data_IF_965662093457
#
_entry.id   IF_965662093457
#
_cell.length_a   1.000
_cell.length_b   1.000
_cell.length_c   1.000
_cell.angle_alpha   90.00
_cell.angle_beta   90.00
_cell.angle_gamma   90.00
#
_symmetry.space_group_name_H-M   'P 1'
#
loop_
_entity.id
_entity.type
_entity.pdbx_description
1 polymer ?
#
# COMPACT_ATOMS: atom_id res chain seq x y z
N UNK A 1 14.22 -15.33 24.00
CA UNK A 1 13.22 -15.37 23.33
C UNK A 1 12.11 -14.77 24.03
N UNK A 2 11.75 -15.28 25.40
CA UNK A 2 10.65 -14.38 26.61
C UNK A 2 10.94 -12.97 26.42
N UNK A 3 12.13 -12.59 27.28
CA UNK A 3 13.06 -11.00 27.14
C UNK A 3 12.11 -10.42 25.64
N UNK A 4 12.35 -11.16 24.60
CA UNK A 4 12.11 -10.31 23.28
C UNK A 4 10.62 -10.16 23.24
N UNK A 5 9.91 -11.53 23.50
CA UNK A 5 8.43 -10.73 23.66
C UNK A 5 7.92 -9.99 24.40
N UNK A 6 8.69 -10.29 25.37
CA UNK A 6 7.94 -8.78 27.01
C UNK A 6 8.64 -7.49 25.84
N UNK A 7 9.54 -7.69 25.51
CA UNK A 7 9.83 -6.15 25.43
C UNK A 7 8.85 -5.36 24.43
N UNK A 8 8.65 -6.43 22.87
CA UNK A 8 8.08 -5.89 22.03
C UNK A 8 6.60 -5.83 22.32
N UNK A 9 6.22 -6.28 23.33
CA UNK A 9 4.71 -6.69 23.75
C UNK A 9 4.88 -4.90 24.42
N UNK A 10 5.80 -4.83 24.88
CA UNK A 10 5.51 -3.49 25.91
C UNK A 10 5.53 -2.05 24.86
N UNK A 11 6.66 -2.40 23.62
CA UNK A 11 6.52 -1.19 22.71
C UNK A 11 5.85 -1.72 21.69
N UNK A 12 4.81 -2.38 21.82
CA UNK A 12 3.92 -2.15 20.57
C UNK A 12 2.22 -2.16 21.69
N UNK A 13 2.52 -2.15 23.02
CA UNK A 13 1.13 -2.34 23.69
C UNK A 13 0.00 -0.89 23.32
N UNK A 14 0.87 0.15 23.50
CA UNK A 14 -0.39 1.52 23.39
C UNK A 14 -0.61 1.68 21.98
N UNK A 15 0.17 1.21 20.93
CA UNK A 15 -0.35 1.36 19.15
C UNK A 15 -1.29 0.35 19.32
N UNK A 16 -1.18 -1.01 19.95
CA UNK A 16 -2.06 -1.97 19.77
C UNK A 16 -3.43 -2.09 20.29
N UNK A 17 -3.60 -1.03 21.69
CA UNK A 17 -4.73 -0.67 22.32
C UNK A 17 -5.22 0.16 21.71
N UNK A 18 -5.23 1.44 21.21
CA UNK A 18 -5.39 2.33 20.90
C UNK A 18 -6.19 1.85 19.31
N UNK A 19 -5.34 1.09 18.80
CA UNK A 19 -5.92 0.82 17.33
C UNK A 19 -7.17 -0.39 17.43
N UNK A 20 -6.89 -1.54 18.49
CA UNK A 20 -7.83 -2.37 18.92
C UNK A 20 -9.37 -1.63 19.46
N UNK A 21 -9.65 -0.57 20.13
CA UNK A 21 -10.53 0.34 20.28
C UNK A 21 -11.41 0.96 18.85
N UNK A 22 -10.12 1.30 17.78
CA UNK A 22 -11.01 1.82 16.80
C UNK A 22 -11.13 0.67 15.94
N UNK A 23 -11.09 -0.33 16.06
CA UNK A 23 -10.92 -1.31 14.66
C UNK A 23 -11.86 -2.77 15.42
N UNK A 24 -12.22 -2.59 16.62
CA UNK A 24 -13.37 -3.53 17.38
C UNK A 24 -14.21 -4.04 16.93
N UNK A 25 -14.84 -3.32 16.32
CA UNK A 25 -16.50 -2.97 15.33
C UNK A 25 -15.83 -2.95 14.11
N UNK A 26 -14.62 -3.15 13.25
CA UNK A 26 -14.50 -3.49 11.86
C UNK A 26 -13.85 -4.42 11.42
N UNK A 27 -14.60 -4.90 10.64
CA UNK A 27 -14.28 -6.08 9.68
C UNK A 27 -14.18 -5.72 8.08
N UNK A 28 -13.10 -6.05 7.45
CA UNK A 28 -12.71 -6.38 6.02
C UNK A 28 -14.25 -7.36 5.67
N UNK A 29 -14.57 -6.54 4.47
CA UNK A 29 -15.75 -7.62 3.48
C UNK A 29 -14.70 -8.47 2.83
N UNK A 30 -15.81 -9.82 2.90
CA UNK A 30 -15.19 -11.38 2.23
C UNK A 30 -14.82 -10.98 0.67
N UNK A 31 -15.47 -10.13 -0.16
CA UNK A 31 -15.12 -9.38 -1.54
C UNK A 31 -13.81 -8.72 -1.26
N UNK A 32 -13.37 -7.73 -0.60
CA UNK A 32 -12.21 -7.07 -0.52
C UNK A 32 -11.01 -8.11 0.04
N UNK A 33 -10.82 -8.84 0.70
CA UNK A 33 -10.29 -10.16 0.66
C UNK A 33 -9.97 -10.98 -0.79
N UNK A 34 -11.01 -11.39 -0.94
CA UNK A 34 -11.43 -11.97 -2.54
C UNK A 34 -10.26 -11.86 -3.47
N UNK A 35 -10.69 -10.22 -3.26
CA UNK A 35 -10.02 -9.83 -4.60
C UNK A 35 -8.60 -9.03 -4.69
N UNK A 36 -7.95 -9.20 -2.84
CA UNK A 36 -6.32 -9.26 -2.73
C UNK A 36 -6.28 -10.63 -2.25
N UNK A 37 -6.74 -11.66 -2.76
CA UNK A 37 -6.10 -12.46 -2.36
C UNK A 37 -5.42 -13.41 -3.89
N UNK A 38 -4.33 -13.72 -3.64
CA UNK A 38 -3.54 -14.88 -4.67
C UNK A 38 -3.80 -15.91 -5.27
N UNK A 39 -3.82 -16.09 -6.71
CA UNK A 39 -3.75 -17.26 -7.56
C UNK A 39 -2.60 -17.72 -7.68
N UNK A 40 -2.82 -19.43 -8.16
CA UNK A 40 -1.14 -19.85 -8.11
C UNK A 40 -0.51 -19.05 -9.83
N UNK A 41 -1.40 -18.93 -10.49
CA UNK A 41 -0.84 -18.12 -11.81
C UNK A 41 -0.30 -16.84 -11.48
N UNK A 42 -0.81 -16.14 -10.51
CA UNK A 42 -0.11 -14.96 -9.91
C UNK A 42 1.60 -14.90 -9.78
N UNK A 43 1.86 -16.44 -9.20
CA UNK A 43 3.41 -16.65 -9.38
C UNK A 43 4.05 -16.56 -10.31
N UNK A 44 3.63 -17.06 -11.69
CA UNK A 44 3.83 -16.78 -13.07
C UNK A 44 3.51 -15.39 -14.07
N UNK A 45 2.98 -14.68 -12.97
CA UNK A 45 3.28 -12.75 -13.64
C UNK A 45 4.17 -12.46 -13.47
N UNK A 46 5.09 -11.58 -14.22
CA UNK A 46 5.81 -10.51 -14.22
C UNK A 46 5.12 -8.94 -14.06
N UNK A 47 5.29 -7.98 -13.49
CA UNK A 47 5.10 -6.38 -14.31
C UNK A 47 5.28 -6.51 -16.24
N UNK A 48 4.32 -5.46 -16.08
CA UNK A 48 4.26 -5.13 -17.59
C UNK A 48 5.80 -4.01 -17.27
N UNK A 49 6.50 -4.42 -18.76
CA UNK A 49 7.63 -3.32 -19.33
C UNK A 49 9.16 -3.95 -18.13
N UNK A 50 9.25 -5.04 -17.46
CA UNK A 50 10.04 -5.69 -16.59
C UNK A 50 11.04 -6.39 -18.15
N UNK A 51 12.21 -6.41 -18.23
CA UNK A 51 13.02 -7.08 -19.20
C UNK A 51 12.70 -8.69 -19.46
N UNK A 52 12.25 -9.42 -18.34
CA UNK A 52 11.89 -10.66 -18.05
C UNK A 52 10.60 -11.03 -19.02
N UNK A 53 10.06 -10.11 -18.85
CA UNK A 53 8.40 -10.06 -19.53
C UNK A 53 8.37 -10.16 -21.12
N UNK A 54 9.16 -9.32 -21.88
CA UNK A 54 9.89 -9.58 -22.95
C UNK A 54 10.79 -10.37 -23.96
N UNK A 55 11.42 -11.08 -23.03
CA UNK A 55 12.32 -12.35 -23.38
C UNK A 55 11.15 -13.82 -23.14
N UNK A 56 10.45 -13.50 -22.26
CA UNK A 56 9.60 -15.01 -21.53
C UNK A 56 7.50 -14.78 -22.07
N UNK A 57 7.43 -15.00 -22.81
CA UNK A 57 6.16 -14.57 -23.27
C UNK A 57 5.08 -15.88 -22.35
N UNK A 58 5.58 -16.44 -21.85
CA UNK A 58 5.16 -17.48 -20.68
C UNK A 58 5.03 -16.68 -19.60
N UNK A 59 5.56 -15.61 -19.31
CA UNK A 59 5.25 -14.87 -17.66
C UNK A 59 4.40 -13.58 -18.29
N UNK A 60 3.40 -13.67 -19.10
CA UNK A 60 2.81 -12.89 -19.79
C UNK A 60 0.72 -13.51 -19.55
N UNK A 61 0.96 -14.10 -18.25
CA UNK A 61 0.05 -15.35 -18.00
C UNK A 61 -1.50 -14.12 -17.80
N UNK A 62 -2.66 -14.74 -18.64
CA UNK A 62 -3.94 -14.05 -18.10
C UNK A 62 -4.49 -14.96 -16.95
N UNK A 63 -5.52 -14.16 -16.45
CA UNK A 63 -6.58 -14.72 -15.55
C UNK A 63 -6.00 -14.64 -13.73
N UNK A 64 -6.07 -15.46 -12.59
CA UNK A 64 -6.08 -15.10 -11.36
C UNK A 64 -6.24 -13.76 -10.88
N UNK A 65 -5.84 -13.09 -10.11
CA UNK A 65 -6.18 -11.48 -9.29
C UNK A 65 -5.55 -10.17 -10.06
N UNK A 66 -4.97 -10.51 -11.23
CA UNK A 66 -3.71 -9.58 -11.48
C UNK A 66 -2.58 -9.40 -10.92
N UNK A 67 -2.38 -10.06 -9.57
CA UNK A 67 -1.16 -9.98 -9.07
C UNK A 67 0.08 -9.81 -9.54
N UNK A 68 1.34 -9.66 -9.29
CA UNK A 68 2.79 -10.00 -10.16
C UNK A 68 3.24 -10.57 -9.25
N UNK A 69 3.45 -11.36 -8.87
CA UNK A 69 4.20 -12.16 -7.52
C UNK A 69 5.26 -13.24 -8.07
N UNK A 70 5.54 -13.22 -9.62
CA UNK A 70 7.09 -13.88 -9.97
C UNK A 70 8.06 -13.47 -9.44
N UNK A 71 8.89 -14.47 -9.05
CA UNK A 71 9.89 -14.29 -8.08
C UNK A 71 10.99 -14.33 -9.04
N UNK A 72 11.20 -14.29 -10.37
CA UNK A 72 12.76 -14.69 -10.75
C UNK A 72 13.07 -16.56 -11.33
N UNK A 73 12.88 -16.17 -12.47
CA UNK A 73 13.82 -17.80 -12.60
C UNK A 73 15.09 -17.82 -12.19
N UNK A 74 15.99 -17.26 -11.99
CA UNK A 74 17.43 -17.33 -11.34
C UNK A 74 17.06 -17.69 -10.10
N UNK A 75 16.84 -16.82 -9.36
CA UNK A 75 16.11 -17.10 -8.02
C UNK A 75 15.09 -18.52 -7.69
N UNK A 76 14.34 -18.76 -8.51
CA UNK A 76 13.64 -20.31 -8.31
C UNK A 76 14.97 -21.14 -8.82
N UNK A 77 16.13 -21.48 -9.57
CA UNK A 77 17.20 -22.42 -10.12
C UNK A 77 17.55 -22.39 -9.08
N UNK A 78 18.06 -21.19 -8.20
CA UNK A 78 18.98 -21.19 -7.47
C UNK A 78 18.64 -21.80 -5.99
N UNK A 79 17.41 -21.33 -5.41
CA UNK A 79 16.49 -22.18 -4.36
C UNK A 79 16.32 -23.14 -4.39
N UNK A 80 15.68 -23.92 -5.80
CA UNK A 80 15.63 -25.52 -6.28
C UNK A 80 17.19 -26.04 -5.68
N UNK A 81 18.39 -25.65 -6.61
CA UNK A 81 19.47 -26.02 -5.96
C UNK A 81 19.76 -26.06 -4.63
N UNK A 82 19.65 -25.31 -4.01
CA UNK A 82 19.67 -24.75 -2.53
C UNK A 82 18.56 -26.16 -1.74
N UNK A 83 17.76 -26.15 -2.17
CA UNK A 83 16.76 -27.47 -1.37
C UNK A 83 17.38 -28.75 -1.59
N UNK A 84 17.67 -29.05 -3.19
CA UNK A 84 18.23 -30.44 -3.20
C UNK A 84 19.32 -30.84 -2.33
N UNK A 85 20.30 -29.79 -2.65
CA UNK A 85 22.15 -29.67 -2.04
C UNK A 85 21.80 -29.67 0.11
N UNK A 86 21.38 -28.67 -0.07
CA UNK A 86 21.23 -28.69 1.31
C UNK A 86 20.20 -29.81 1.70
N UNK A 87 18.74 -30.17 1.26
CA UNK A 87 18.60 -31.27 1.92
C UNK A 87 19.63 -32.26 2.72
N UNK A 88 20.68 -31.97 2.25
CA UNK A 88 21.52 -33.40 2.63
C UNK A 88 22.72 -32.91 3.89
N UNK A 89 23.11 -31.36 3.92
CA UNK A 89 23.91 -31.04 4.33
C UNK A 89 23.52 -29.91 5.37
N UNK A 90 22.45 -29.51 5.30
CA UNK A 90 21.43 -28.51 6.48
C UNK A 90 20.06 -28.77 5.94
N UNK A 91 19.45 -30.11 6.40
CA UNK A 91 18.18 -30.60 6.20
C UNK A 91 17.25 -29.24 7.25
N UNK A 92 18.00 -29.10 8.69
CA UNK A 92 16.73 -28.26 9.29
C UNK A 92 16.54 -26.48 8.43
N UNK A 93 17.63 -25.94 8.24
CA UNK A 93 17.35 -24.58 7.41
C UNK A 93 16.58 -24.97 6.38
N UNK A 94 16.41 -25.93 5.21
CA UNK A 94 16.48 -26.44 4.21
C UNK A 94 14.40 -26.75 4.91
N UNK A 95 14.77 -27.31 6.14
CA UNK A 95 12.79 -27.42 6.27
C UNK A 95 12.18 -26.38 6.38
N UNK A 96 12.66 -25.50 7.29
CA UNK A 96 11.99 -24.05 7.36
C UNK A 96 11.77 -23.00 6.80
N UNK A 97 12.96 -23.04 5.27
CA UNK A 97 12.87 -22.23 4.58
C UNK A 97 11.66 -22.62 3.56
N UNK A 98 11.41 -23.91 3.27
CA UNK A 98 10.60 -24.71 2.42
C UNK A 98 9.16 -24.73 3.16
N UNK A 99 9.21 -24.92 4.45
CA UNK A 99 7.89 -24.53 5.35
C UNK A 99 7.43 -23.41 5.18
N UNK A 100 8.00 -22.50 5.67
CA UNK A 100 7.88 -21.06 5.76
C UNK A 100 7.38 -20.71 4.18
N UNK A 101 8.20 -20.98 3.24
CA UNK A 101 7.52 -20.75 1.68
C UNK A 101 5.96 -21.34 1.62
N UNK A 102 5.99 -22.62 2.11
CA UNK A 102 4.41 -23.16 2.15
C UNK A 102 3.25 -22.31 2.68
N UNK A 103 3.77 -22.31 3.84
CA UNK A 103 2.89 -21.17 4.93
C UNK A 103 2.36 -19.91 4.00
N UNK A 104 3.57 -19.20 3.41
CA UNK A 104 3.24 -18.04 3.31
C UNK A 104 2.64 -18.15 2.04
N UNK A 105 2.81 -18.86 0.99
CA UNK A 105 2.16 -19.09 -0.22
C UNK A 105 0.75 -19.42 0.49
N UNK A 106 0.39 -20.55 1.22
CA UNK A 106 -0.79 -20.78 1.59
C UNK A 106 -1.92 -19.64 2.18
N UNK A 107 -1.22 -18.72 2.85
CA UNK A 107 -1.95 -17.80 3.61
C UNK A 107 -1.72 -16.42 2.56
N UNK A 108 -0.83 -16.46 1.18
CA UNK A 108 -1.13 -16.21 -0.01
C UNK A 108 -2.34 -15.82 -0.91
N UNK A 109 -2.59 -17.12 -0.61
CA UNK A 109 -4.14 -17.56 -1.47
C UNK A 109 -5.07 -17.33 -0.82
N UNK A 110 -5.01 -16.55 0.40
CA UNK A 110 -6.24 -16.28 1.44
C UNK A 110 -7.47 -16.84 1.00
N UNK A 111 -9.02 -15.82 0.46
CA UNK A 111 -10.28 -16.80 0.49
C UNK A 111 -10.25 -18.12 -0.62
N UNK A 112 -9.35 -17.78 -1.59
CA UNK A 112 -9.05 -18.94 -2.79
C UNK A 112 -8.51 -19.89 -2.31
N UNK A 113 -7.67 -20.51 -1.21
CA UNK A 113 -7.85 -21.60 -0.31
C UNK A 113 -8.59 -22.42 -0.34
N UNK A 114 -9.18 -23.42 -0.80
CA UNK A 114 -10.40 -24.07 -0.27
C UNK A 114 -9.06 -26.13 -0.22
N UNK A 115 -9.38 -26.64 1.29
CA UNK A 115 -9.10 -28.10 0.98
C UNK A 115 -10.20 -28.75 1.54
N UNK A 116 -10.61 -29.84 0.74
CA UNK A 116 -11.59 -30.35 0.76
C UNK A 116 -13.18 -29.61 1.75
N UNK A 117 -13.36 -28.53 1.42
CA UNK A 117 -14.42 -27.77 1.57
C UNK A 117 -14.11 -26.85 2.94
N UNK A 118 -12.63 -27.32 3.61
CA UNK A 118 -12.33 -26.04 4.59
C UNK A 118 -11.50 -24.99 3.73
N UNK A 119 -12.30 -23.50 4.47
CA UNK A 119 -11.02 -22.60 3.77
C UNK A 119 -10.24 -21.87 5.06
N UNK A 120 -8.97 -22.33 5.03
CA UNK A 120 -7.53 -22.26 6.18
C UNK A 120 -7.94 -20.76 6.38
N UNK A 121 -7.49 -19.80 5.52
CA UNK A 121 -7.97 -18.56 5.68
C UNK A 121 -8.35 -17.93 6.64
N UNK A 122 -9.95 -18.41 6.74
CA UNK A 122 -11.23 -18.11 7.04
C UNK A 122 -10.76 -18.29 9.09
N UNK A 123 -10.19 -19.71 9.29
CA UNK A 123 -9.72 -20.07 10.32
C UNK A 123 -8.81 -19.03 11.04
N UNK A 124 -7.46 -18.88 10.32
CA UNK A 124 -6.79 -17.86 10.78
C UNK A 124 -7.29 -16.21 11.33
N UNK A 125 -8.68 -16.02 10.67
CA UNK A 125 -9.39 -14.59 10.73
C UNK A 125 -9.66 -14.33 11.98
N UNK A 126 -10.76 -15.85 12.35
CA UNK A 126 -11.29 -15.93 13.44
C UNK A 126 -10.55 -16.22 14.72
N UNK A 127 -9.16 -17.10 14.27
CA UNK A 127 -8.67 -17.09 15.79
C UNK A 127 -7.72 -16.45 16.01
N UNK A 128 -6.86 -15.90 15.05
CA UNK A 128 -5.74 -15.39 15.07
C UNK A 128 -6.31 -13.64 15.16
N UNK A 129 -5.72 -12.90 16.26
CA UNK A 129 -6.08 -11.93 16.28
C UNK A 129 -5.27 -10.27 15.37
N UNK A 130 -6.42 -9.92 14.24
CA UNK A 130 -5.49 -8.91 13.76
C UNK A 130 -5.95 -9.35 12.09
N UNK A 131 -5.76 -10.60 11.89
CA UNK A 131 -6.04 -11.21 10.64
C UNK A 131 -7.81 -10.85 9.87
N UNK A 132 -8.66 -10.40 11.00
CA UNK A 132 -9.82 -9.81 10.48
C UNK A 132 -9.77 -8.37 9.60
N UNK A 133 -8.64 -7.32 10.05
CA UNK A 133 -8.52 -6.35 9.87
C UNK A 133 -7.63 -6.08 8.05
N UNK A 134 -7.02 -7.52 8.21
CA UNK A 134 -5.89 -7.92 6.62
C UNK A 134 -6.84 -7.93 5.59
N UNK A 135 -6.25 -6.81 4.69
CA UNK A 135 -6.94 -7.12 3.24
C UNK A 135 -6.50 -7.49 2.35
N UNK A 136 -4.94 -7.26 2.49
CA UNK A 136 -4.42 -8.34 1.10
C UNK A 136 -3.57 -9.35 1.27
N UNK A 137 -3.56 -10.37 1.99
CA UNK A 137 -3.30 -11.44 2.02
C UNK A 137 -2.17 -12.01 0.88
N UNK A 138 -2.49 -11.21 -0.44
CA UNK A 138 -1.27 -11.85 -1.97
C UNK A 138 0.11 -10.79 -1.18
N UNK A 139 0.47 -10.34 -0.47
CA UNK A 139 1.44 -9.54 0.16
C UNK A 139 2.78 -10.79 0.66
N UNK A 140 2.06 -11.42 1.29
CA UNK A 140 2.56 -12.62 1.76
C UNK A 140 3.61 -13.50 0.94
N UNK A 141 3.30 -13.21 -0.54
CA UNK A 141 4.23 -13.34 -1.14
C UNK A 141 5.57 -12.60 -1.26
N UNK A 142 5.90 -11.48 -0.66
CA UNK A 142 7.18 -11.18 -0.55
C UNK A 142 7.49 -12.08 0.68
N UNK A 143 6.74 -12.53 2.00
CA UNK A 143 7.42 -13.70 2.57
C UNK A 143 8.07 -15.08 1.69
N UNK A 144 7.17 -15.52 0.79
CA UNK A 144 8.12 -16.82 -0.38
C UNK A 144 9.14 -16.72 -0.82
N UNK A 145 9.36 -14.89 -1.54
CA UNK A 145 10.35 -14.19 -2.15
C UNK A 145 11.51 -14.62 -1.13
N UNK A 146 11.47 -14.40 0.13
CA UNK A 146 12.17 -14.26 1.23
C UNK A 146 13.13 -15.84 1.81
N UNK A 147 11.85 -16.51 1.72
CA UNK A 147 12.04 -17.90 2.16
C UNK A 147 13.20 -18.70 1.04
N UNK A 148 12.32 -18.33 -0.55
CA UNK A 148 13.55 -18.71 -1.66
C UNK A 148 15.08 -17.76 -1.63
N UNK A 149 14.89 -16.74 -0.89
CA UNK A 149 16.42 -15.97 -1.65
C UNK A 149 17.31 -16.88 -0.01
N UNK A 150 16.74 -17.32 1.12
CA UNK A 150 16.91 -18.79 2.04
C UNK A 150 17.68 -19.42 1.21
N UNK A 151 16.98 -19.81 0.51
CA UNK A 151 17.37 -21.66 0.11
C UNK A 151 18.34 -21.21 -1.23
N UNK A 152 17.86 -19.81 -1.80
CA UNK A 152 19.15 -19.53 -2.98
C UNK A 152 20.44 -19.36 -2.00
N UNK A 153 20.85 -18.86 -1.22
CA UNK A 153 22.04 -18.64 -0.10
C UNK A 153 22.90 -19.92 -0.24
N UNK A 154 21.79 -21.06 0.05
CA UNK A 154 22.66 -22.61 -0.33
C UNK A 154 22.65 -23.21 -1.25
N UNK A 155 21.84 -22.44 -2.23
CA UNK A 155 22.37 -22.81 -3.73
C UNK A 155 23.20 -22.39 -4.35
N UNK A 156 23.43 -21.29 -4.09
CA UNK A 156 25.19 -20.16 -4.12
C UNK A 156 26.37 -20.88 -3.77
N UNK A 157 26.27 -21.46 -2.19
CA UNK A 157 27.01 -22.30 -1.77
C UNK A 157 27.18 -23.68 -2.15
N UNK A 158 26.24 -24.19 -2.56
CA UNK A 158 26.37 -25.28 -3.49
C UNK A 158 27.66 -25.82 -4.83
N UNK A 159 28.02 -24.53 -4.75
CA UNK A 159 28.43 -24.26 -6.07
C UNK A 159 30.20 -24.57 -5.95
N UNK A 160 30.46 -25.74 -6.89
CA UNK A 160 32.15 -26.14 -6.18
C UNK A 160 32.94 -24.94 -7.00
N UNK A 161 33.98 -24.26 -6.25
CA UNK A 161 35.10 -23.22 -6.76
C UNK A 161 34.11 -22.20 -6.87
N UNK A 162 33.70 -21.44 -5.64
CA UNK A 162 32.63 -19.85 -5.95
C UNK A 162 33.79 -19.00 -6.49
N UNK A 163 34.91 -18.72 -5.25
CA UNK A 163 36.37 -18.12 -5.61
C UNK A 163 36.45 -17.86 -6.92
N UNK A 164 36.60 -19.38 -7.45
CA UNK A 164 37.03 -19.26 -9.42
C UNK A 164 35.58 -18.84 -10.23
N UNK A 165 34.57 -19.05 -9.58
CA UNK A 165 33.58 -19.14 -10.55
C UNK A 165 32.69 -17.49 -10.11
N UNK A 166 33.16 -16.67 -9.67
CA UNK A 166 32.60 -15.72 -8.76
C UNK A 166 32.03 -15.21 -9.59
N UNK A 167 32.43 -15.00 -10.92
CA UNK A 167 32.19 -13.94 -11.63
C UNK A 167 30.65 -14.82 -12.75
N UNK A 168 30.43 -15.84 -12.14
CA UNK A 168 29.60 -17.00 -13.19
C UNK A 168 28.15 -16.74 -12.07
N UNK A 169 28.54 -16.62 -10.46
CA UNK A 169 27.67 -16.76 -9.67
C UNK A 169 26.93 -15.13 -10.08
N UNK A 170 28.12 -13.82 -9.81
CA UNK A 170 27.38 -12.66 -10.26
C UNK A 170 26.59 -12.31 -11.61
N UNK A 171 27.26 -12.48 -12.34
CA UNK A 171 26.68 -12.76 -13.74
C UNK A 171 25.12 -13.28 -13.56
N UNK A 172 24.76 -14.61 -12.76
CA UNK A 172 23.64 -15.38 -12.50
C UNK A 172 22.47 -14.21 -11.67
N UNK A 173 23.62 -14.11 -10.82
CA UNK A 173 22.64 -12.41 -9.55
C UNK A 173 22.47 -11.58 -10.38
N UNK A 174 22.73 -10.65 -11.17
CA UNK A 174 22.85 -9.63 -12.50
C UNK A 174 21.56 -10.08 -13.38
N UNK A 175 21.65 -11.33 -13.84
CA UNK A 175 20.38 -11.58 -14.99
C UNK A 175 19.27 -12.20 -14.01
N UNK A 176 19.40 -12.65 -13.12
CA UNK A 176 18.28 -12.86 -12.18
C UNK A 176 17.46 -11.67 -11.68
N UNK A 177 18.41 -10.14 -11.59
CA UNK A 177 17.75 -9.20 -10.62
C UNK A 177 17.25 -8.81 -12.37
N UNK A 178 18.06 -8.24 -13.19
CA UNK A 178 17.72 -7.68 -14.77
C UNK A 178 16.30 -8.15 -15.14
N UNK A 179 15.86 -9.44 -15.18
CA UNK A 179 14.71 -10.26 -15.08
C UNK A 179 13.73 -9.51 -14.28
N UNK A 180 14.02 -9.39 -12.99
CA UNK A 180 12.73 -8.93 -12.37
C UNK A 180 12.54 -7.41 -12.34
N UNK A 181 14.04 -6.80 -12.46
CA UNK A 181 13.93 -4.77 -12.24
C UNK A 181 13.68 -4.38 -13.97
N UNK A 182 12.70 -3.31 -13.51
CA UNK A 182 12.58 -1.90 -14.69
C UNK A 182 13.61 -1.62 -14.73
N UNK A 183 14.18 -1.59 -16.21
CA UNK A 183 15.62 -0.84 -16.36
C UNK A 183 15.24 -0.01 -17.68
N UNK A 184 15.33 1.54 -17.67
CA UNK A 184 15.55 2.43 -16.21
C UNK A 184 14.27 2.17 -15.13
N UNK A 185 14.68 1.86 -13.97
CA UNK A 185 13.60 2.24 -12.86
C UNK A 185 12.82 3.79 -13.07
N UNK A 186 11.98 3.54 -13.33
CA UNK A 186 11.08 5.30 -13.63
C UNK A 186 10.49 5.31 -12.46
N UNK A 187 11.21 5.74 -11.36
CA UNK A 187 11.07 6.43 -10.17
C UNK A 187 10.36 7.95 -10.98
N UNK A 188 9.01 8.41 -10.44
CA UNK A 188 8.46 9.18 -11.15
C UNK A 188 8.51 10.32 -9.78
N UNK A 189 9.17 11.36 -10.05
CA UNK A 189 8.85 12.11 -9.10
C UNK A 189 7.84 13.45 -8.52
N UNK A 190 6.78 13.90 -8.18
CA UNK A 190 5.25 14.51 -8.40
C UNK A 190 6.40 16.08 -8.47
N UNK A 191 5.78 16.95 -9.26
CA UNK A 191 6.90 18.10 -9.52
C UNK A 191 6.43 19.04 -7.91
N UNK A 192 5.22 19.02 -7.62
CA UNK A 192 5.17 19.38 -5.88
C UNK A 192 5.93 19.27 -4.91
N UNK A 193 6.62 17.95 -5.02
CA UNK A 193 7.29 17.87 -4.29
C UNK A 193 8.90 18.27 -4.14
N UNK A 194 8.92 18.81 -5.47
CA UNK A 194 10.37 19.58 -5.79
C UNK A 194 10.36 20.86 -5.61
N UNK A 195 9.19 21.75 -5.51
CA UNK A 195 8.77 23.08 -5.31
C UNK A 195 7.03 22.77 -5.00
N UNK A 196 7.81 23.01 -3.57
CA UNK A 196 5.72 22.91 -2.97
C UNK A 196 5.66 24.64 -3.23
N UNK A 197 3.97 24.23 -4.01
CA UNK A 197 3.42 25.17 -4.22
C UNK A 197 3.33 26.31 -2.91
N UNK A 198 3.15 27.36 -3.34
CA UNK A 198 3.25 28.72 -2.41
C UNK A 198 2.05 28.24 -1.78
N UNK A 199 1.02 28.30 -1.77
CA UNK A 199 0.18 28.43 -0.29
C UNK A 199 0.66 27.56 0.66
N UNK A 200 1.30 26.02 0.69
CA UNK A 200 2.05 25.05 1.50
C UNK A 200 2.91 26.37 2.43
N UNK A 201 3.97 27.19 1.95
CA UNK A 201 4.47 28.25 3.02
C UNK A 201 3.19 29.10 3.41
N UNK A 202 2.52 29.55 2.97
CA UNK A 202 1.30 30.36 3.42
C UNK A 202 0.54 29.69 4.54
N UNK A 203 0.58 28.43 4.21
CA UNK A 203 -0.35 27.50 5.02
C UNK A 203 0.12 27.73 6.53
N UNK A 204 1.73 27.19 6.07
CA UNK A 204 2.33 26.52 7.65
C UNK A 204 2.53 28.06 8.67
N UNK A 205 2.50 28.87 7.72
CA UNK A 205 2.42 30.40 8.50
C UNK A 205 0.94 30.38 9.63
N UNK A 206 0.32 30.18 9.12
CA UNK A 206 -1.54 30.06 9.68
C UNK A 206 -1.71 29.86 10.96
N UNK A 207 -2.74 30.21 11.90
CA UNK A 207 -3.11 29.48 12.39
C UNK A 207 -3.44 27.49 12.61
N UNK A 208 -3.80 27.30 13.92
CA UNK A 208 -4.02 26.03 13.79
C UNK A 208 -5.75 26.10 13.30
N UNK A 209 -5.83 24.90 12.69
CA UNK A 209 -7.50 23.98 12.06
C UNK A 209 -6.73 23.21 11.08
N UNK A 210 -8.22 22.35 10.80
CA UNK A 210 -7.80 21.32 9.69
C UNK A 210 -8.15 22.21 8.67
N UNK A 211 -7.49 21.21 7.41
CA UNK A 211 -8.12 21.55 5.69
C UNK A 211 -8.95 20.24 5.12
N UNK A 212 -9.23 20.75 4.46
CA UNK A 212 -9.90 19.99 3.58
C UNK A 212 -9.58 20.07 1.78
N UNK A 213 -9.21 19.25 1.08
CA UNK A 213 -8.69 19.16 -0.51
C UNK A 213 -10.11 19.61 -0.80
N UNK A 214 -10.13 20.52 -1.69
CA UNK A 214 -11.63 20.14 -2.47
C UNK A 214 -11.14 20.10 -4.00
N UNK A 215 -11.75 18.91 -5.18
CA UNK A 215 -12.25 18.09 -4.87
C UNK A 215 -12.14 16.92 -3.81
N UNK A 216 -13.03 16.25 -2.87
CA UNK A 216 -13.29 15.13 -2.58
C UNK A 216 -13.28 13.86 -3.83
N UNK A 217 -12.37 12.76 -3.23
CA UNK A 217 -12.11 11.74 -4.26
C UNK A 217 -13.37 11.23 -4.75
N UNK A 218 -13.76 11.28 -5.85
CA UNK A 218 -14.83 10.84 -6.43
C UNK A 218 -15.12 9.20 -6.88
N UNK A 219 -14.36 8.25 -6.73
CA UNK A 219 -14.36 6.92 -6.95
C UNK A 219 -13.69 6.12 -5.30
N UNK A 220 -13.48 4.99 -5.68
CA UNK A 220 -13.07 3.59 -5.05
C UNK A 220 -11.56 3.33 -5.29
N UNK A 221 -11.27 3.69 -6.13
CA UNK A 221 -10.18 3.40 -7.00
C UNK A 221 -8.76 3.70 -6.15
N UNK A 222 -7.59 3.57 -6.42
CA UNK A 222 -6.33 4.04 -5.80
C UNK A 222 -6.02 5.52 -6.83
N UNK A 223 -6.34 5.40 -8.01
CA UNK A 223 -6.08 6.37 -8.62
C UNK A 223 -7.02 7.66 -8.38
N UNK A 224 -8.04 7.60 -8.05
CA UNK A 224 -9.65 8.81 -7.61
C UNK A 224 -8.22 9.39 -5.81
N UNK A 225 -7.46 8.50 -5.42
CA UNK A 225 -7.34 9.15 -4.05
C UNK A 225 -5.62 9.84 -4.58
N UNK A 226 -5.02 10.05 -5.57
CA UNK A 226 -4.09 10.38 -6.33
C UNK A 226 -3.90 11.87 -5.77
N UNK A 227 -4.47 12.84 -5.98
CA UNK A 227 -4.03 14.15 -5.17
C UNK A 227 -4.59 14.32 -3.46
N UNK A 228 -5.20 13.53 -3.41
CA UNK A 228 -5.57 13.62 -1.74
C UNK A 228 -4.33 12.70 -0.98
N UNK A 229 -3.60 11.76 -1.66
CA UNK A 229 -2.21 11.01 -1.30
C UNK A 229 -1.14 12.29 -1.28
N UNK A 230 -1.03 12.95 -2.24
CA UNK A 230 -0.32 14.09 -2.49
C UNK A 230 -0.21 15.14 -1.16
N UNK A 231 -1.77 15.14 -0.99
CA UNK A 231 -1.99 16.46 0.06
C UNK A 231 -1.59 16.19 1.17
N UNK A 232 -1.75 14.85 1.47
CA UNK A 232 -0.68 14.48 2.73
C UNK A 232 0.36 14.47 2.86
N UNK A 233 1.58 14.11 1.94
CA UNK A 233 2.49 14.52 1.84
C UNK A 233 2.86 15.83 2.10
N UNK A 234 2.40 16.72 1.57
CA UNK A 234 2.29 18.54 1.36
C UNK A 234 1.98 18.58 3.15
N UNK A 235 0.82 17.82 3.62
CA UNK A 235 0.63 18.22 5.07
C UNK A 235 1.58 17.81 6.41
N UNK A 236 2.78 17.81 5.97
CA UNK A 236 4.09 16.98 6.24
C UNK A 236 4.70 18.80 6.88
N UNK A 237 4.42 19.07 5.11
CA UNK A 237 5.13 20.35 5.43
C UNK A 237 4.20 21.46 6.29
N UNK A 238 2.82 22.11 5.88
CA UNK A 238 2.49 23.11 6.66
C UNK A 238 2.10 22.61 8.35
N UNK A 239 1.92 21.33 8.61
CA UNK A 239 1.69 20.47 9.83
C UNK A 239 0.60 20.64 10.53
N UNK A 240 -0.48 21.02 9.36
CA UNK A 240 -2.23 20.70 9.80
C UNK A 240 -2.86 19.31 9.57
N UNK A 241 -3.65 19.14 10.48
CA UNK A 241 -4.76 18.10 9.89
C UNK A 241 -5.52 17.74 8.69
N UNK A 242 -5.68 16.43 7.98
CA UNK A 242 -6.32 16.46 7.25
C UNK A 242 -7.85 16.18 7.12
N UNK A 243 -8.82 16.55 7.01
CA UNK A 243 -10.31 15.53 6.77
C UNK A 243 -10.61 15.08 6.07
N UNK A 244 -9.44 15.06 4.61
CA UNK A 244 -10.03 13.94 3.49
C UNK A 244 -9.12 12.98 3.27
N UNK A 245 -7.99 12.98 4.06
CA UNK A 245 -6.70 11.85 3.54
C UNK A 245 -7.21 10.53 3.28
N UNK A 246 -6.46 9.91 2.68
CA UNK A 246 -6.02 8.55 2.11
C UNK A 246 -6.01 7.53 3.16
N UNK A 247 -6.75 6.58 3.54
CA UNK A 247 -6.17 5.44 3.97
C UNK A 247 -6.82 3.92 3.74
N UNK A 248 -6.14 3.12 4.35
CA UNK A 248 -6.81 1.98 4.31
C UNK A 248 -7.95 0.86 4.80
N UNK A 249 -8.46 2.23 6.01
CA UNK A 249 -9.40 2.34 6.91
C UNK A 249 -10.18 3.59 6.28
N UNK A 250 -11.21 4.07 6.51
CA UNK A 250 -12.38 4.74 6.23
C UNK A 250 -13.71 5.20 7.49
N UNK A 251 -13.41 5.56 8.62
CA UNK A 251 -14.19 5.65 9.56
C UNK A 251 -15.31 5.88 8.92
N UNK A 252 -16.60 6.02 9.31
CA UNK A 252 -18.35 6.13 9.33
C UNK A 252 -17.95 7.61 9.01
N UNK A 253 -18.11 8.49 9.93
CA UNK A 253 -17.25 10.14 9.85
C UNK A 253 -17.05 10.62 9.04
N UNK A 254 -16.19 10.15 8.26
CA UNK A 254 -15.63 10.41 7.01
C UNK A 254 -16.47 10.08 5.37
N UNK A 255 -17.27 8.68 5.40
CA UNK A 255 -17.83 8.66 4.10
C UNK A 255 -19.02 9.54 4.88
N UNK A 256 -19.71 9.47 6.00
CA UNK A 256 -20.65 11.09 5.47
C UNK A 256 -20.32 12.16 5.46
N UNK A 257 -19.05 12.74 5.67
CA UNK A 257 -18.75 14.23 5.07
C UNK A 257 -18.55 13.79 3.83
N UNK A 258 -17.75 12.63 3.16
CA UNK A 258 -17.74 12.80 1.81
C UNK A 258 -18.79 13.11 1.16
N UNK A 259 -19.85 12.35 1.50
CA UNK A 259 -21.06 11.69 1.08
C UNK A 259 -21.27 13.26 0.67
N UNK A 260 -21.74 14.18 2.07
CA UNK A 260 -22.24 15.21 2.12
C UNK A 260 -21.86 16.57 1.01
N UNK A 261 -19.92 16.51 1.25
CA UNK A 261 -19.58 17.71 0.41
C UNK A 261 -19.29 17.14 -0.87
N UNK A 262 -19.05 15.64 -1.69
CA UNK A 262 -18.95 15.08 -2.84
C UNK A 262 -20.68 16.04 -4.06
N UNK A 263 -21.68 15.51 -2.86
CA UNK A 263 -22.95 15.75 -3.27
C UNK A 263 -23.60 17.21 -3.69
N UNK A 264 -22.73 17.83 -2.76
CA UNK A 264 -23.88 19.35 -2.28
C UNK A 264 -22.61 20.59 -2.06
N UNK A 265 -21.69 20.00 -1.97
CA UNK A 265 -20.25 21.26 -2.08
C UNK A 265 -20.48 21.97 -3.41
N UNK A 266 -20.37 23.35 -3.77
CA UNK A 266 -20.15 24.63 -2.36
C UNK A 266 -21.86 24.27 -2.19
N UNK A 267 -22.37 24.45 -0.64
CA UNK A 267 -23.69 25.11 -0.02
C UNK A 267 -23.48 25.23 1.27
N UNK A 268 -24.93 25.83 2.06
CA UNK A 268 -24.74 25.88 3.53
C UNK A 268 -24.69 24.59 4.19
N UNK A 269 -25.14 23.60 4.06
CA UNK A 269 -25.08 22.46 4.69
C UNK A 269 -23.29 21.86 4.70
N UNK A 270 -23.14 22.00 3.33
CA UNK A 270 -21.46 21.37 3.23
C UNK A 270 -20.78 21.67 3.73
N UNK A 271 -20.45 23.25 3.88
CA UNK A 271 -19.67 24.12 4.62
C UNK A 271 -19.99 24.23 6.35
N UNK A 272 -21.51 23.37 6.45
CA UNK A 272 -21.30 23.35 7.84
C UNK A 272 -21.08 21.91 8.29
N UNK A 273 -21.19 20.89 7.59
CA UNK A 273 -20.53 19.99 8.01
C UNK A 273 -18.73 20.11 8.10
N UNK A 274 -18.32 20.84 7.06
CA UNK A 274 -16.60 21.24 6.81
C UNK A 274 -16.38 21.90 8.75
N UNK A 275 -17.46 22.65 9.09
CA UNK A 275 -16.98 23.72 10.22
C UNK A 275 -17.08 22.68 11.46
N UNK A 276 -18.04 21.39 11.16
CA UNK A 276 -18.24 20.87 12.58
C UNK A 276 -17.00 19.53 12.53
N UNK A 277 -16.88 19.67 11.43
CA UNK A 277 -15.49 18.65 11.05
C UNK A 277 -14.12 19.64 11.78
N UNK A 278 -14.00 20.68 12.04
CA UNK A 278 -12.83 21.56 12.30
C UNK A 278 -12.08 21.93 11.26
N UNK A 279 -12.44 22.08 10.16
CA UNK A 279 -12.04 22.97 8.88
C UNK A 279 -11.81 24.03 8.94
N UNK A 280 -10.41 24.46 9.11
CA UNK A 280 -10.41 26.18 8.74
C UNK A 280 -10.26 26.51 7.28
N UNK A 281 -9.33 25.30 6.71
CA UNK A 281 -8.23 25.91 5.55
C UNK A 281 -9.24 25.22 4.58
N UNK A 282 -9.72 25.25 3.16
CA UNK A 282 -10.29 24.94 2.06
C UNK A 282 -9.17 24.84 0.62
N UNK A 283 -8.58 24.04 0.27
CA UNK A 283 -7.35 24.43 -0.56
C UNK A 283 -8.45 23.75 -1.97
N UNK A 284 -8.45 24.87 -2.63
CA UNK A 284 -9.48 24.44 -4.07
C UNK A 284 -8.81 24.46 -4.95
N UNK A 285 -8.93 23.29 -6.02
CA UNK A 285 -8.28 23.64 -7.83
C UNK A 285 -9.36 24.40 -7.97
N UNK A 286 -8.91 25.64 -8.83
CA UNK A 286 -9.39 26.92 -9.29
C UNK A 286 -10.59 25.81 -10.51
N UNK A 287 -10.22 25.50 -11.47
CA UNK A 287 -11.20 24.87 -12.32
C UNK A 287 -12.07 24.12 -11.55
N UNK A 288 -12.10 23.62 -10.19
CA UNK A 288 -13.35 23.36 -10.03
C UNK A 288 -14.74 23.72 -9.44
N UNK A 289 -14.54 24.97 -9.29
CA UNK A 289 -15.08 26.09 -8.73
C UNK A 289 -15.67 26.69 -10.25
N UNK A 290 -17.45 27.09 -10.09
CA UNK A 290 -17.78 27.98 -11.21
C UNK A 290 -17.80 29.48 -10.55
N UNK A 291 -18.13 30.43 -11.03
CA UNK A 291 -18.16 31.73 -10.42
C UNK A 291 -19.78 31.45 -9.35
N UNK A 292 -20.35 31.24 -9.92
CA UNK A 292 -21.78 30.76 -8.95
C UNK A 292 -21.33 30.53 -7.84
N UNK A 293 -20.39 29.46 -7.68
CA UNK A 293 -19.97 28.21 -6.37
C UNK A 293 -18.78 29.29 -5.62
N UNK A 294 -17.95 30.20 -6.29
CA UNK A 294 -17.43 31.49 -5.46
C UNK A 294 -18.28 32.49 -4.76
N UNK A 295 -18.93 32.77 -5.49
CA UNK A 295 -20.13 33.48 -4.77
C UNK A 295 -21.00 33.08 -3.71
N UNK A 296 -21.29 31.69 -3.58
CA UNK A 296 -21.62 31.03 -2.61
C UNK A 296 -20.73 30.81 -1.60
N UNK A 297 -19.68 30.63 -1.55
CA UNK A 297 -18.44 30.45 -1.14
C UNK A 297 -18.47 32.01 0.20
N UNK A 298 -18.23 32.85 -0.68
CA UNK A 298 -18.19 34.06 -0.07
C UNK A 298 -19.35 34.94 0.80
N UNK A 299 -20.71 34.43 0.17
CA UNK A 299 -21.62 35.02 0.52
C UNK A 299 -22.22 33.78 2.54
N UNK A 300 -21.34 32.71 2.49
CA UNK A 300 -20.92 32.16 3.55
C UNK A 300 -20.56 32.44 4.42
N UNK A 301 -19.72 33.82 4.44
CA UNK A 301 -18.64 34.29 5.33
C UNK A 301 -16.87 33.42 5.13
N UNK A 302 -17.14 32.84 4.02
CA UNK A 302 -15.76 32.90 3.70
C UNK A 302 -14.97 33.07 3.45
N UNK A 303 -13.33 33.65 3.66
CA UNK A 303 -12.48 34.26 2.98
C UNK A 303 -11.48 34.06 2.09
N UNK A 304 -11.11 34.84 1.32
CA UNK A 304 -9.92 34.09 0.49
C UNK A 304 -8.63 34.80 1.20
N UNK A 305 -7.82 33.49 1.28
CA UNK A 305 -6.52 33.85 2.54
C UNK A 305 -5.41 33.88 1.83
N UNK A 306 -5.40 33.17 0.52
CA UNK A 306 -4.44 32.66 -0.18
C UNK A 306 -4.95 32.53 -2.07
N UNK A 307 -4.56 33.12 -3.05
CA UNK A 307 -4.78 33.15 -4.54
C UNK A 307 -3.59 32.85 -5.03
N UNK A 308 -3.43 31.70 -6.01
CA UNK A 308 -2.43 31.39 -6.89
C UNK A 308 -2.93 31.24 -8.17
N UNK A 309 -2.06 30.61 -9.40
CA UNK A 309 -2.76 30.14 -10.50
C UNK A 309 -3.51 29.01 -10.70
N UNK A 310 -3.41 28.41 -10.23
CA UNK A 310 -4.48 26.63 -10.26
C UNK A 310 -4.86 26.66 -8.74
N UNK A 311 -4.44 26.96 -7.74
CA UNK A 311 -5.57 27.07 -6.27
C UNK A 311 -5.91 27.85 -5.64
N UNK A 312 -6.50 27.84 -5.02
CA UNK A 312 -7.14 29.09 -4.00
C UNK A 312 -7.38 28.44 -2.82
N UNK A 313 -6.75 28.74 -1.74
CA UNK A 313 -7.48 28.89 -0.32
C UNK A 313 -7.78 29.46 0.24
N UNK A 314 -8.92 29.00 0.84
CA UNK A 314 -10.30 29.81 2.02
C UNK A 314 -9.95 29.71 2.97
N UNK A 315 -10.22 30.75 3.89
CA UNK A 315 -10.48 30.71 5.39
C UNK A 315 -11.77 30.71 5.92
N UNK A 316 -12.25 29.33 6.35
CA UNK A 316 -13.60 29.89 7.11
C UNK A 316 -13.33 30.40 8.20
N UNK A 317 -15.10 30.94 8.97
CA UNK A 317 -14.89 31.13 9.57
C UNK A 317 -14.88 30.79 11.44
#
# INVERSE_FOLDING_TARGET
LLAGVTLAGAVLWPVLSAQRQLTETYTRSESAIQNNSAWGVDYLRLDKGMWGEEIMPWLRTAGGSGQRLYPGTGLLILAGVGAAWGWRCDKRWVSFCLLGAMVAMGISFGAHLEIGGVRPYAWVREFVPGFEQLRSPFRMGVLVQVFLLGLAGVGVRALPNFKDRFWVVALLGVASVAEVVAFPAQIWTHPALRSAPGWVDWLAGQPAGAVALIPFPDGGTVKDFEPTALGMVLALSYGKPLVNGYSGFFPQRYRDLNGVVRRQFPNEISLARLREAGVRYLIVERDSLTAEDEAVIFGLGVEVGWAGKKTVVFVMP
#
